data_IF_743332805551
#
_entry.id   IF_743332805551
#
_cell.length_a   1.000
_cell.length_b   1.000
_cell.length_c   1.000
_cell.angle_alpha   90.00
_cell.angle_beta   90.00
_cell.angle_gamma   90.00
#
_symmetry.space_group_name_H-M   'P 1'
#
loop_
_entity.id
_entity.type
_entity.pdbx_description
1 polymer ?
#
# COMPACT_ATOMS: atom_id res chain seq x y z
N UNK A 1 -9.13 -14.42 27.18
CA UNK A 1 -8.04 -15.58 27.70
C UNK A 1 -6.66 -15.92 27.03
N UNK A 2 -6.96 -16.09 26.35
CA UNK A 2 -5.34 -16.52 24.92
C UNK A 2 -4.46 -15.71 24.97
N UNK A 3 -4.84 -14.01 24.81
CA UNK A 3 -3.89 -13.09 24.42
C UNK A 3 -3.34 -12.68 26.08
N UNK A 4 -4.09 -12.83 27.28
CA UNK A 4 -3.31 -12.96 28.45
C UNK A 4 -2.77 -13.96 28.92
N UNK A 5 -2.58 -15.38 28.52
CA UNK A 5 -1.73 -16.49 28.66
C UNK A 5 -0.73 -16.03 27.79
N UNK A 6 -0.32 -15.13 26.36
CA UNK A 6 0.83 -14.48 25.93
C UNK A 6 1.39 -13.56 26.78
N UNK A 7 0.87 -13.20 27.10
CA UNK A 7 1.59 -11.38 28.06
C UNK A 7 1.90 -12.78 29.05
N UNK A 8 1.43 -13.78 29.95
CA UNK A 8 1.85 -13.88 31.52
C UNK A 8 3.14 -15.32 31.33
N UNK A 9 3.28 -15.33 30.05
CA UNK A 9 4.52 -16.06 29.07
C UNK A 9 5.68 -15.19 28.98
N UNK A 10 5.37 -14.12 29.31
CA UNK A 10 6.56 -13.00 28.83
C UNK A 10 6.84 -12.09 27.82
N UNK A 11 5.61 -12.04 26.90
CA UNK A 11 5.47 -11.16 26.22
C UNK A 11 5.84 -10.23 26.16
N UNK A 12 6.68 -9.36 25.11
CA UNK A 12 6.51 -7.94 26.05
C UNK A 12 6.16 -6.97 24.79
N UNK A 13 5.39 -7.35 23.83
CA UNK A 13 4.44 -6.66 22.57
C UNK A 13 3.59 -7.77 21.72
N UNK A 14 2.30 -7.46 21.92
CA UNK A 14 1.59 -8.32 20.89
C UNK A 14 0.69 -7.47 20.05
N UNK A 15 0.91 -7.91 18.42
CA UNK A 15 0.25 -7.73 17.29
C UNK A 15 -1.33 -8.51 17.24
N UNK A 16 -1.63 -7.72 16.69
CA UNK A 16 -3.41 -8.48 16.50
C UNK A 16 -4.20 -7.44 15.34
N UNK A 17 -3.92 -9.02 14.79
CA UNK A 17 -4.85 -8.90 13.27
C UNK A 17 -6.51 -9.41 13.49
N UNK A 18 -7.49 -8.45 13.41
CA UNK A 18 -8.95 -8.04 13.61
C UNK A 18 -9.39 -9.30 12.69
N UNK A 19 -9.09 -10.53 12.20
CA UNK A 19 -9.64 -11.63 11.71
C UNK A 19 -9.07 -12.93 12.16
N UNK A 20 -9.71 -13.87 12.44
CA UNK A 20 -9.79 -15.34 12.62
C UNK A 20 -8.87 -15.79 11.26
N UNK A 21 -8.35 -16.78 11.17
CA UNK A 21 -7.94 -17.74 10.71
C UNK A 21 -8.60 -18.17 9.37
N UNK A 22 -9.70 -18.25 9.24
CA UNK A 22 -10.71 -18.78 8.64
C UNK A 22 -10.96 -17.68 7.72
N UNK A 23 -11.28 -16.65 8.03
CA UNK A 23 -11.53 -14.85 7.51
C UNK A 23 -10.12 -15.12 6.82
N UNK A 24 -8.64 -15.42 6.77
CA UNK A 24 -7.82 -14.72 5.89
C UNK A 24 -7.92 -15.06 4.56
N UNK A 25 -8.82 -15.49 3.94
CA UNK A 25 -9.01 -15.49 2.17
C UNK A 25 -10.32 -15.07 2.13
N UNK A 26 -10.92 -13.89 3.10
CA UNK A 26 -12.11 -13.56 2.55
C UNK A 26 -11.60 -11.74 2.35
N UNK A 27 -11.05 -11.13 1.46
CA UNK A 27 -10.74 -9.82 1.33
C UNK A 27 -12.14 -8.78 1.48
N UNK A 28 -13.06 -9.27 1.24
CA UNK A 28 -14.89 -8.45 1.82
C UNK A 28 -14.80 -8.14 2.97
N UNK A 29 -14.41 -9.58 3.93
CA UNK A 29 -14.48 -8.84 5.51
C UNK A 29 -13.66 -8.13 5.56
N UNK A 30 -14.00 -7.06 6.25
CA UNK A 30 -13.27 -6.17 7.35
C UNK A 30 -12.68 -6.55 8.75
N UNK A 31 -11.93 -6.19 8.71
CA UNK A 31 -11.28 -6.59 10.12
C UNK A 31 -11.67 -5.71 11.04
N UNK A 32 -12.12 -7.06 12.63
CA UNK A 32 -12.63 -6.14 13.44
C UNK A 32 -11.79 -5.73 14.49
N UNK A 33 -12.19 -4.43 14.25
CA UNK A 33 -10.92 -3.47 15.36
C UNK A 33 -12.01 -3.40 17.16
N UNK A 34 -13.54 -4.07 17.03
CA UNK A 34 -13.83 -3.96 18.43
C UNK A 34 -13.53 -5.18 19.10
N UNK A 35 -12.59 -6.68 18.25
CA UNK A 35 -12.00 -7.61 18.93
C UNK A 35 -10.66 -6.77 19.35
N UNK A 36 -10.12 -5.86 18.64
CA UNK A 36 -8.85 -5.60 18.91
C UNK A 36 -8.76 -5.06 20.11
N UNK A 37 -9.59 -3.80 20.05
CA UNK A 37 -10.26 -3.44 21.23
C UNK A 37 -9.84 -3.84 22.84
N UNK A 38 -10.87 -4.73 22.65
CA UNK A 38 -11.12 -5.95 23.55
C UNK A 38 -10.14 -6.03 23.94
N UNK A 39 -8.94 -6.67 22.94
CA UNK A 39 -7.85 -7.43 23.39
C UNK A 39 -6.80 -6.25 24.42
N UNK A 40 -6.67 -5.19 23.42
CA UNK A 40 -5.97 -3.76 23.86
C UNK A 40 -6.56 -3.85 25.55
N UNK A 41 -8.01 -4.17 25.83
CA UNK A 41 -8.54 -3.54 27.30
C UNK A 41 -8.13 -4.41 28.14
N UNK A 42 -7.93 -5.43 27.95
CA UNK A 42 -7.02 -6.76 28.74
C UNK A 42 -5.76 -6.99 28.97
N UNK A 43 -4.71 -6.45 28.41
CA UNK A 43 -3.28 -6.20 28.03
C UNK A 43 -2.77 -5.31 29.27
N UNK A 44 -1.94 -5.87 29.37
CA UNK A 44 -0.81 -4.49 30.34
C UNK A 44 0.27 -4.26 29.59
N UNK A 45 0.54 -5.28 28.25
CA UNK A 45 1.25 -4.74 27.38
C UNK A 45 1.48 -3.77 26.23
N UNK A 46 2.30 -3.42 25.30
CA UNK A 46 1.76 -2.74 23.97
C UNK A 46 1.09 -3.63 23.15
N UNK A 47 0.47 -3.30 22.83
CA UNK A 47 -0.98 -4.07 21.67
C UNK A 47 -0.49 -3.40 20.26
N UNK A 48 -0.33 -3.72 19.26
CA UNK A 48 -0.15 -3.15 18.06
C UNK A 48 -1.86 -3.84 17.40
N UNK A 49 -2.07 -2.73 16.68
CA UNK A 49 -3.40 -3.54 15.65
C UNK A 49 -2.78 -3.52 14.35
N UNK A 50 -3.70 -4.38 14.03
CA UNK A 50 -3.12 -5.41 12.34
C UNK A 50 -5.00 -5.10 11.43
N UNK A 51 -5.02 -4.80 10.44
CA UNK A 51 -5.93 -4.98 9.07
C UNK A 51 -6.62 -4.04 9.18
N UNK A 52 -6.99 -3.84 7.90
CA UNK A 52 -7.77 -3.03 7.08
C UNK A 52 -7.22 -1.34 7.36
N UNK A 53 -5.75 -0.87 7.47
CA UNK A 53 -4.71 0.28 7.36
C UNK A 53 -4.55 0.50 5.87
N UNK A 54 -5.38 1.15 5.12
CA UNK A 54 -5.03 1.31 4.06
C UNK A 54 -4.47 3.15 3.47
N UNK A 55 -4.70 3.80 4.48
CA UNK A 55 -4.50 4.73 4.20
C UNK A 55 -4.37 5.69 6.27
N UNK A 56 -3.74 6.72 5.80
CA UNK A 56 -3.05 7.44 7.05
C UNK A 56 -4.54 8.05 7.78
N UNK A 57 -5.29 8.07 6.82
CA UNK A 57 -6.77 8.41 8.25
C UNK A 57 -7.16 7.11 8.99
N UNK A 58 -7.09 6.16 7.99
CA UNK A 58 -7.45 4.70 8.74
C UNK A 58 -6.55 4.13 10.10
N UNK A 59 -5.15 4.84 9.99
CA UNK A 59 -4.29 4.54 11.11
C UNK A 59 -4.89 5.31 12.40
N UNK A 60 -4.88 6.50 12.25
CA UNK A 60 -5.85 7.37 12.78
C UNK A 60 -7.05 6.38 13.63
N UNK A 61 -8.00 6.80 12.62
CA UNK A 61 -9.11 5.76 13.47
C UNK A 61 -8.89 4.87 13.82
N UNK A 62 -8.39 3.76 13.73
CA UNK A 62 -8.25 2.64 14.04
C UNK A 62 -7.15 2.92 15.60
N UNK A 63 -6.62 3.96 15.55
CA UNK A 63 -6.01 4.22 17.19
C UNK A 63 -6.74 4.90 18.18
N UNK A 64 -7.37 5.78 17.39
CA UNK A 64 -8.65 6.64 18.56
C UNK A 64 -9.38 5.62 18.80
N UNK A 65 -9.88 4.64 17.94
CA UNK A 65 -10.99 4.08 18.12
C UNK A 65 -10.62 2.45 19.56
N UNK A 66 -9.57 1.96 18.77
CA UNK A 66 -9.03 0.86 19.57
C UNK A 66 -8.42 1.10 20.77
N UNK A 67 -7.52 1.99 21.18
CA UNK A 67 -6.33 2.73 22.02
C UNK A 67 -5.55 1.92 22.15
N UNK A 68 -5.05 1.00 21.08
CA UNK A 68 -3.81 0.39 20.38
C UNK A 68 -2.84 1.36 20.53
N UNK A 69 -1.50 1.18 20.91
CA UNK A 69 -0.23 1.70 20.98
C UNK A 69 0.39 1.95 19.81
N UNK A 70 -0.08 1.12 18.49
CA UNK A 70 0.45 1.26 16.89
C UNK A 70 -0.32 0.54 16.11
N UNK A 71 -0.21 0.47 14.90
CA UNK A 71 -0.67 -0.06 14.23
C UNK A 71 0.45 -0.73 13.18
N UNK A 72 -0.32 -2.02 12.64
CA UNK A 72 0.71 -2.16 11.35
C UNK A 72 -0.35 -2.24 10.03
N UNK A 73 0.20 -2.19 8.95
CA UNK A 73 0.15 -2.25 7.47
C UNK A 73 0.88 -2.85 6.62
N UNK A 74 0.36 -3.81 5.74
CA UNK A 74 1.18 -4.48 5.31
C UNK A 74 0.81 -4.48 3.21
N UNK A 75 -0.07 -4.68 3.02
CA UNK A 75 -0.52 -5.15 1.20
C UNK A 75 -0.48 -3.57 0.71
N UNK A 76 -1.59 -2.81 1.52
CA UNK A 76 -1.45 -1.05 0.87
C UNK A 76 -0.10 -0.29 0.56
N UNK A 77 1.02 -0.64 1.38
CA UNK A 77 2.43 -0.73 1.69
C UNK A 77 3.21 -1.11 0.16
N UNK A 78 2.87 -2.35 -0.49
CA UNK A 78 3.42 -2.68 -1.47
C UNK A 78 3.09 -2.33 -3.18
N UNK A 79 1.40 -1.12 -2.54
CA UNK A 79 0.97 -0.16 -3.43
C UNK A 79 1.72 1.14 -3.38
N UNK A 80 1.41 1.65 -2.32
CA UNK A 80 2.56 3.06 -2.03
C UNK A 80 3.46 2.87 -0.90
N UNK A 81 4.47 2.51 -0.79
CA UNK A 81 5.14 2.66 0.48
C UNK A 81 5.51 3.92 1.08
N UNK A 82 5.37 5.01 0.51
CA UNK A 82 4.80 6.46 1.03
C UNK A 82 3.92 6.43 1.49
N UNK A 83 2.81 5.65 1.83
CA UNK A 83 1.70 6.00 2.20
C UNK A 83 1.58 6.86 3.74
N UNK A 84 2.38 6.77 4.58
CA UNK A 84 2.48 7.55 5.75
C UNK A 84 3.82 8.45 5.87
N UNK A 85 4.20 8.81 4.79
CA UNK A 85 5.33 9.59 4.85
C UNK A 85 4.13 11.42 4.74
N UNK A 86 4.12 12.06 5.86
CA UNK A 86 3.67 13.58 5.56
C UNK A 86 4.47 14.37 5.18
N UNK A 87 5.82 14.18 4.82
CA UNK A 87 6.93 15.16 4.37
C UNK A 87 6.63 15.14 3.07
N UNK A 88 5.90 14.02 1.93
CA UNK A 88 5.90 13.41 0.69
C UNK A 88 4.28 13.58 0.24
N UNK A 89 3.62 13.42 1.18
CA UNK A 89 2.25 13.62 1.02
C UNK A 89 1.22 13.88 2.75
N UNK A 90 0.88 15.19 2.81
CA UNK A 90 0.17 15.49 3.92
C UNK A 90 -1.47 14.61 3.94
N UNK A 91 -1.54 13.66 3.15
CA UNK A 91 -2.93 13.40 3.13
C UNK A 91 -2.44 11.57 2.58
N UNK A 92 -1.33 11.07 2.45
CA UNK A 92 -0.93 9.84 1.97
C UNK A 92 -1.16 9.64 0.37
N UNK A 93 -2.19 10.40 0.46
CA UNK A 93 -2.40 10.00 -1.60
C UNK A 93 -0.78 10.64 -1.90
N UNK A 94 -0.89 10.01 -3.42
CA UNK A 94 0.00 10.21 -4.25
C UNK A 94 0.28 11.65 -4.63
N UNK A 95 1.03 12.66 -4.36
CA UNK A 95 1.62 14.09 -5.03
C UNK A 95 1.38 14.47 -6.21
N UNK A 96 1.52 13.73 -7.06
CA UNK A 96 1.18 13.41 -8.67
C UNK A 96 0.50 12.43 -9.10
N UNK A 97 0.24 11.84 -10.19
CA UNK A 97 -0.51 10.63 -10.25
C UNK A 97 0.42 9.89 -10.80
N UNK A 98 1.30 10.02 -11.61
CA UNK A 98 2.91 9.34 -12.08
C UNK A 98 3.52 9.22 -10.92
N UNK A 99 3.26 9.90 -9.89
CA UNK A 99 4.25 9.66 -8.56
C UNK A 99 4.32 7.79 -8.14
N UNK A 100 3.73 6.98 -8.42
CA UNK A 100 4.19 5.38 -8.15
C UNK A 100 5.46 4.68 -9.02
N UNK A 101 5.39 5.87 -10.75
CA UNK A 101 6.59 5.70 -11.43
C UNK A 101 7.94 6.07 -10.68
N UNK A 102 7.38 7.33 -9.88
CA UNK A 102 8.90 7.82 -9.20
C UNK A 102 9.27 7.05 -8.32
N UNK A 103 8.60 6.49 -7.18
CA UNK A 103 8.67 5.51 -6.42
C UNK A 103 9.05 4.21 -6.60
N UNK A 104 8.95 4.13 -7.98
CA UNK A 104 9.93 2.63 -8.65
C UNK A 104 10.79 2.87 -8.81
N UNK A 105 11.44 4.05 -9.57
CA UNK A 105 12.83 4.30 -9.66
C UNK A 105 13.49 4.77 -8.52
N UNK A 106 13.07 5.16 -8.00
CA UNK A 106 13.86 4.89 -6.32
C UNK A 106 14.41 3.80 -5.87
N UNK A 107 12.73 3.19 -6.26
CA UNK A 107 12.79 1.44 -5.05
C UNK A 107 13.99 0.83 -6.26
N UNK A 108 14.33 0.96 -7.36
CA UNK A 108 15.01 0.21 -8.38
C UNK A 108 16.49 0.67 -8.16
N UNK A 109 16.88 1.81 -8.01
CA UNK A 109 18.25 2.64 -7.54
C UNK A 109 18.60 1.76 -6.16
N UNK A 110 17.82 1.38 -5.21
CA UNK A 110 17.77 0.47 -4.28
C UNK A 110 18.24 -0.85 -4.36
N UNK A 111 17.75 -1.30 -5.41
CA UNK A 111 17.79 -2.47 -5.71
C UNK A 111 19.24 -2.73 -6.67
N UNK A 112 19.47 -1.71 -7.26
CA UNK A 112 21.17 -2.07 -7.82
C UNK A 112 22.60 -1.65 -6.41
N UNK A 113 21.79 -1.18 -5.79
CA UNK A 113 22.74 -0.81 -4.32
C UNK A 113 22.79 -2.86 -3.67
N UNK A 114 21.42 -2.77 -3.13
CA UNK A 114 21.17 -4.09 -2.84
C UNK A 114 20.86 -4.94 -3.36
N UNK A 115 21.16 -6.35 -3.33
CA UNK A 115 20.46 -7.28 -4.18
C UNK A 115 19.48 -7.79 -3.70
N UNK A 116 18.20 -7.94 -5.19
CA UNK A 116 17.14 -8.21 -4.87
C UNK A 116 16.81 -9.49 -5.62
N UNK A 117 16.13 -10.49 -5.75
CA UNK A 117 15.78 -11.41 -6.54
C UNK A 117 15.07 -11.05 -7.29
N UNK A 118 14.96 -11.08 -9.10
CA UNK A 118 14.17 -10.73 -9.83
C UNK A 118 12.74 -10.72 -10.37
N UNK A 119 12.52 -12.18 -9.39
CA UNK A 119 11.09 -12.55 -9.41
C UNK A 119 10.18 -11.40 -8.09
N UNK A 120 10.97 -11.09 -7.03
CA UNK A 120 10.46 -10.00 -6.06
C UNK A 120 10.15 -8.57 -6.29
N UNK A 121 11.22 -8.28 -7.39
CA UNK A 121 11.09 -6.98 -7.86
C UNK A 121 10.52 -7.13 -9.33
N UNK A 122 9.64 -8.20 -10.02
CA UNK A 122 9.06 -7.79 -10.80
C UNK A 122 7.40 -7.72 -10.18
N UNK A 123 7.42 -9.13 -8.58
CA UNK A 123 6.05 -9.03 -8.23
C UNK A 123 5.80 -7.40 -7.81
N UNK A 124 7.02 -6.45 -6.78
CA UNK A 124 6.90 -5.08 -6.90
C UNK A 124 6.43 -3.62 -7.72
N UNK A 125 7.23 -3.77 -9.02
CA UNK A 125 6.61 -3.44 -10.55
C UNK A 125 4.77 -3.89 -10.11
N UNK A 126 4.48 -4.57 -10.50
CA UNK A 126 3.36 -4.84 -10.34
C UNK A 126 2.11 -4.23 -9.55
N UNK A 127 2.60 -4.40 -8.15
CA UNK A 127 1.85 -3.83 -6.85
C UNK A 127 1.85 -2.17 -7.19
N UNK A 128 2.86 -1.84 -7.63
CA UNK A 128 3.36 -0.03 -7.32
C UNK A 128 2.71 0.47 -8.43
N UNK A 129 2.91 -0.23 -9.78
CA UNK A 129 2.41 0.10 -11.28
C UNK A 129 0.46 -0.50 -11.57
N UNK A 130 0.29 -1.34 -10.96
CA UNK A 130 -0.94 -2.48 -10.79
C UNK A 130 -2.22 -1.37 -11.39
N UNK A 131 -2.53 -0.24 -10.49
CA UNK A 131 -3.74 0.64 -10.92
C UNK A 131 -3.35 1.09 -12.54
N UNK A 132 -2.10 1.93 -12.85
CA UNK A 132 -1.70 2.27 -14.26
C UNK A 132 -1.59 1.06 -15.14
N UNK A 133 -1.25 -0.61 -14.58
CA UNK A 133 -1.38 -1.09 -15.86
C UNK A 133 -2.84 -1.37 -16.22
N UNK A 134 -3.89 -1.11 -15.11
CA UNK A 134 -5.18 -1.51 -15.76
C UNK A 134 -5.24 -0.32 -17.02
N UNK A 135 -4.89 0.83 -16.66
CA UNK A 135 -5.26 1.62 -17.55
C UNK A 135 -4.22 1.95 -18.90
N UNK A 136 -3.43 0.97 -18.64
CA UNK A 136 -2.55 0.76 -19.94
C UNK A 136 -2.06 -0.51 -19.75
N UNK A 137 -2.78 -1.60 -20.27
CA UNK A 137 -2.69 -2.92 -20.30
C UNK A 137 -1.70 -3.09 -21.24
N UNK A 138 -1.64 -2.70 -22.35
CA UNK A 138 -0.01 -3.27 -23.63
C UNK A 138 0.99 -3.12 -22.74
N UNK A 139 1.25 -2.00 -22.11
CA UNK A 139 2.66 -1.52 -21.27
C UNK A 139 2.78 -2.78 -20.63
N UNK A 140 1.98 -2.95 -19.80
CA UNK A 140 1.85 -4.25 -18.94
C UNK A 140 2.25 -5.46 -19.49
N UNK A 141 1.50 -5.90 -21.11
CA UNK A 141 2.00 -7.17 -21.36
C UNK A 141 2.92 -6.95 -22.16
N UNK A 142 3.60 -6.04 -22.70
CA UNK A 142 5.15 -5.86 -23.20
C UNK A 142 5.81 -5.99 -22.21
N UNK A 143 6.02 -5.31 -20.82
CA UNK A 143 6.94 -5.86 -20.29
C UNK A 143 6.72 -7.32 -19.60
N UNK A 144 5.69 -7.87 -19.35
CA UNK A 144 5.46 -9.49 -19.12
C UNK A 144 6.47 -10.36 -19.86
N UNK A 145 6.53 -10.04 -21.61
CA UNK A 145 7.07 -11.26 -22.35
C UNK A 145 8.51 -10.68 -22.37
N UNK A 146 9.06 -9.91 -21.55
CA UNK A 146 10.11 -9.60 -21.57
C UNK A 146 10.98 -9.98 -20.66
N UNK A 147 12.37 -10.65 -20.99
CA UNK A 147 13.26 -10.39 -19.55
C UNK A 147 13.48 -9.50 -19.02
N UNK A 148 13.12 -10.30 -17.47
CA UNK A 148 13.13 -9.40 -16.36
C UNK A 148 14.72 -8.89 -15.89
N UNK A 149 14.79 -7.39 -16.21
CA UNK A 149 15.80 -6.77 -16.16
C UNK A 149 15.67 -5.54 -15.52
N UNK A 150 16.18 -4.63 -14.40
CA UNK A 150 16.84 -3.46 -13.35
C UNK A 150 15.89 -2.46 -14.87
N UNK A 151 16.86 -2.50 -15.49
CA UNK A 151 16.49 -1.38 -17.43
C UNK A 151 15.52 -1.58 -17.91
N UNK A 152 14.73 -2.91 -18.31
CA UNK A 152 13.50 -3.35 -18.50
C UNK A 152 12.58 -2.10 -17.38
N UNK A 153 12.34 -2.60 -15.95
CA UNK A 153 11.41 -1.56 -15.41
C UNK A 153 11.66 -0.09 -15.21
N UNK A 154 13.03 0.32 -15.43
CA UNK A 154 12.99 2.12 -15.34
C UNK A 154 12.68 2.74 -16.63
N UNK A 155 12.62 1.56 -17.99
CA UNK A 155 11.82 1.99 -19.26
C UNK A 155 10.18 2.04 -19.18
N UNK A 156 9.85 1.16 -18.98
CA UNK A 156 8.42 0.88 -17.91
C UNK A 156 7.82 2.13 -17.40
N UNK A 157 9.05 2.64 -16.20
CA UNK A 157 8.08 3.52 -15.77
C UNK A 157 8.33 4.65 -16.17
N UNK A 158 9.58 4.82 -17.14
CA UNK A 158 9.37 6.43 -17.83
C UNK A 158 8.44 6.17 -19.16
N UNK A 159 8.40 5.85 -19.53
CA UNK A 159 7.32 5.42 -20.52
C UNK A 159 5.45 5.89 -19.94
N UNK A 160 5.51 4.95 -18.98
CA UNK A 160 4.46 5.51 -17.93
C UNK A 160 4.21 6.63 -17.62
N UNK A 161 5.18 7.29 -17.45
CA UNK A 161 5.01 8.71 -16.87
C UNK A 161 4.45 9.74 -18.25
N UNK A 162 4.89 9.71 -19.12
CA UNK A 162 4.49 10.42 -20.14
C UNK A 162 3.16 9.78 -20.48
N UNK A 163 2.75 8.90 -20.47
CA UNK A 163 1.21 8.07 -20.54
C UNK A 163 0.22 8.78 -19.83
N UNK A 164 0.63 8.85 -18.40
CA UNK A 164 0.17 9.30 -17.29
C UNK A 164 -0.46 10.33 -17.55
N UNK A 165 0.94 11.54 -17.67
CA UNK A 165 0.32 13.01 -17.28
C UNK A 165 -0.37 12.89 -19.06
N UNK A 166 -0.24 12.54 -20.21
CA UNK A 166 -1.03 12.97 -20.96
C UNK A 166 -2.72 11.97 -20.81
N UNK A 167 -2.67 10.92 -20.22
CA UNK A 167 -4.10 10.94 -20.13
C UNK A 167 -4.59 11.69 -18.97
N UNK A 168 -4.18 11.82 -18.03
CA UNK A 168 -5.01 13.25 -16.98
C UNK A 168 -4.93 14.04 -17.81
N UNK A 169 -4.46 15.27 -18.64
CA UNK A 169 -4.55 15.78 -19.11
C UNK A 169 -5.84 16.05 -20.24
N UNK A 170 -5.67 15.14 -20.88
CA UNK A 170 -7.11 14.94 -21.54
C UNK A 170 -8.66 14.57 -20.64
N UNK A 171 -8.01 13.64 -19.87
CA UNK A 171 -9.48 13.56 -18.79
C UNK A 171 -10.07 15.19 -18.05
N UNK A 172 -8.63 15.65 -17.70
CA UNK A 172 -8.94 17.30 -17.32
C UNK A 172 -9.44 18.41 -18.47
N UNK A 173 -9.09 18.08 -19.97
CA UNK A 173 -9.43 18.82 -20.78
C UNK A 173 -11.32 18.35 -21.56
N UNK A 174 -11.31 17.52 -20.74
CA UNK A 174 -13.02 16.84 -21.35
C UNK A 174 -13.80 17.49 -20.35
N UNK A 175 -13.38 17.33 -19.01
CA UNK A 175 -14.09 17.60 -17.92
C UNK A 175 -14.68 19.16 -17.60
N UNK A 176 -13.76 19.93 -18.18
CA UNK A 176 -13.84 21.44 -18.53
C UNK A 176 -14.65 21.83 -19.64
N UNK A 177 -14.71 21.29 -20.81
CA UNK A 177 -15.79 21.23 -22.14
C UNK A 177 -17.24 20.40 -21.28
N UNK A 178 -17.66 19.51 -20.60
CA UNK A 178 -18.80 19.21 -20.20
C UNK A 178 -19.23 19.86 -19.33
N UNK A 179 -18.58 21.07 -17.97
CA UNK A 179 -19.17 21.56 -17.05
C UNK A 179 -19.34 23.39 -18.13
N UNK A 180 -18.25 23.33 -18.99
CA UNK A 180 -18.63 24.70 -19.90
C UNK A 180 -20.24 24.84 -20.55
N UNK A 181 -20.81 23.36 -20.99
CA UNK A 181 -21.61 23.08 -22.05
C UNK A 181 -23.11 22.68 -20.70
N UNK A 182 -23.20 22.62 -19.22
CA UNK A 182 -24.23 22.62 -18.60
C UNK A 182 -24.30 24.21 -17.87
#
# INVERSE_FOLDING_TARGET
>A
QYAKMIQDSGCSLLAVHGRTREQKRCSEIRADWQMIKEVKELLDIPVLANGDIRHLQDAKDCLAFTGCDGVLSAEPLLMNPALFSTERSPTGEPPCPEDPCNLLLEYLDLCEVYYTPQRMVRAHVHKLLGPWFNVFPDVRMRMNNEVSTLELYRNVANELKGLIRNHVAEQKAQATVETAAS
#
